data_IF_645627807000
#
_entry.id   IF_645627807000
#
_cell.length_a   1.000
_cell.length_b   1.000
_cell.length_c   1.000
_cell.angle_alpha   90.00
_cell.angle_beta   90.00
_cell.angle_gamma   90.00
#
_symmetry.space_group_name_H-M   'P 1'
#
loop_
_entity.id
_entity.type
_entity.pdbx_description
1 polymer ?
#
# COMPACT_ATOMS: atom_id res chain seq x y z
N UNK A 1 12.35 -10.81 -6.72
CA UNK A 1 11.74 -11.34 -5.65
C UNK A 1 12.20 -10.29 -4.28
N UNK A 2 13.27 -10.66 -4.20
CA UNK A 2 13.94 -9.44 -2.97
C UNK A 2 13.61 -8.05 -2.95
N UNK A 3 13.31 -7.04 -3.77
CA UNK A 3 13.30 -5.98 -3.79
C UNK A 3 11.11 -5.97 -3.27
N UNK A 4 10.57 -7.05 -3.28
CA UNK A 4 9.51 -7.40 -3.19
C UNK A 4 9.09 -7.20 -2.00
N UNK A 5 9.87 -8.45 -1.14
CA UNK A 5 10.23 -8.78 0.47
C UNK A 5 10.66 -7.33 1.02
N UNK A 6 11.85 -6.78 0.43
CA UNK A 6 12.14 -5.46 1.34
C UNK A 6 10.91 -4.18 1.08
N UNK A 7 10.33 -4.26 0.02
CA UNK A 7 8.48 -3.36 0.33
C UNK A 7 7.85 -3.80 1.39
N UNK A 8 7.68 -5.48 1.33
CA UNK A 8 6.68 -5.69 2.55
C UNK A 8 6.82 -5.65 3.64
N UNK A 9 8.47 -5.77 3.68
CA UNK A 9 9.18 -5.80 5.46
C UNK A 9 9.44 -3.88 5.97
N UNK A 10 9.52 -3.50 4.78
CA UNK A 10 9.10 -1.67 5.42
C UNK A 10 7.69 -1.17 5.19
N UNK A 11 6.73 -1.66 4.62
CA UNK A 11 5.65 -1.40 4.97
C UNK A 11 5.14 -1.77 6.20
N UNK A 12 5.39 -2.80 6.45
CA UNK A 12 4.90 -3.55 7.64
C UNK A 12 5.38 -3.28 9.38
N UNK A 13 6.87 -2.21 8.89
CA UNK A 13 7.43 -1.72 9.67
C UNK A 13 6.61 -0.39 9.98
N UNK A 14 6.11 0.33 8.71
CA UNK A 14 5.33 1.75 8.59
C UNK A 14 4.05 1.45 9.57
N UNK A 15 3.60 0.53 9.35
CA UNK A 15 2.26 -0.09 9.84
C UNK A 15 2.75 -0.03 11.32
N UNK A 16 3.46 -0.73 11.70
CA UNK A 16 3.34 -0.96 13.10
C UNK A 16 3.96 0.89 13.68
N UNK A 17 4.71 1.36 13.51
CA UNK A 17 5.26 2.44 13.41
C UNK A 17 3.87 2.95 13.97
N UNK A 18 2.77 3.63 12.81
CA UNK A 18 1.44 3.95 12.56
C UNK A 18 0.62 3.71 14.21
N UNK A 19 0.72 2.11 14.29
CA UNK A 19 -0.30 1.76 15.38
C UNK A 19 0.03 1.91 16.82
N UNK A 20 1.32 2.62 17.14
CA UNK A 20 2.17 2.72 18.58
C UNK A 20 2.28 4.04 18.14
N UNK A 21 2.11 5.08 16.94
CA UNK A 21 2.16 6.09 17.39
C UNK A 21 0.60 6.87 17.70
N UNK A 22 -0.47 5.60 16.96
CA UNK A 22 -1.95 5.92 17.28
C UNK A 22 -2.10 5.98 18.75
N UNK A 23 -1.68 4.82 19.13
CA UNK A 23 -1.71 4.08 20.69
C UNK A 23 -1.14 5.47 21.58
N UNK A 24 0.13 6.16 21.76
CA UNK A 24 0.81 7.02 22.06
C UNK A 24 -0.49 8.20 22.39
N UNK A 25 -0.89 8.72 21.03
CA UNK A 25 -1.94 9.78 21.26
C UNK A 25 -3.26 9.34 21.48
N UNK A 26 -3.50 8.18 21.42
CA UNK A 26 -5.23 7.71 21.86
C UNK A 26 -5.97 8.26 20.69
N UNK A 27 -5.48 8.27 19.46
CA UNK A 27 -5.99 8.52 17.99
C UNK A 27 -6.70 7.62 17.45
N UNK A 28 -8.13 7.40 17.52
CA UNK A 28 -9.03 6.47 16.93
C UNK A 28 -8.63 6.56 15.61
N UNK A 29 -8.56 7.65 14.76
CA UNK A 29 -8.31 7.90 13.32
C UNK A 29 -7.26 7.25 13.23
N UNK A 30 -5.71 7.60 13.90
CA UNK A 30 -4.74 7.28 13.73
C UNK A 30 -4.64 5.40 13.61
N UNK A 31 -4.90 4.58 14.99
CA UNK A 31 -4.73 3.47 14.68
C UNK A 31 -5.70 2.77 14.52
N UNK A 32 -6.94 3.18 14.44
CA UNK A 32 -8.07 2.86 13.77
C UNK A 32 -8.25 2.93 12.00
N UNK A 33 -7.92 3.85 11.56
CA UNK A 33 -7.86 4.11 10.68
C UNK A 33 -7.03 4.37 9.87
N UNK A 34 -5.42 5.26 9.85
CA UNK A 34 -4.30 4.86 9.19
C UNK A 34 -3.53 3.44 9.23
N UNK A 35 -3.72 2.79 10.48
CA UNK A 35 -3.43 1.79 10.54
C UNK A 35 -4.48 0.48 9.80
N UNK A 36 -5.42 0.77 10.15
CA UNK A 36 -6.10 -0.32 8.98
C UNK A 36 -5.89 -0.20 8.04
N UNK A 37 -5.65 1.50 7.35
CA UNK A 37 -5.97 1.59 5.63
C UNK A 37 -4.24 0.78 5.38
N UNK A 38 -3.22 1.45 6.02
CA UNK A 38 -2.00 0.24 6.05
C UNK A 38 -1.70 -0.66 6.00
N UNK A 39 -2.39 -1.34 6.83
CA UNK A 39 -2.82 -3.21 6.63
C UNK A 39 -3.76 -3.43 5.24
N UNK A 40 -4.81 -2.62 5.10
CA UNK A 40 -5.22 -2.93 3.87
C UNK A 40 -4.74 -2.60 2.57
N UNK A 41 -3.82 -1.18 2.60
CA UNK A 41 -2.23 -1.64 1.43
C UNK A 41 -1.73 -2.44 1.01
N UNK A 42 -1.07 -3.31 2.33
CA UNK A 42 0.00 -4.27 2.20
C UNK A 42 -1.06 -5.55 1.84
N UNK A 43 -2.08 -5.78 1.87
CA UNK A 43 -3.09 -7.21 1.57
C UNK A 43 -3.60 -6.93 -0.05
N UNK A 44 -3.45 -5.55 -0.49
CA UNK A 44 -3.70 -4.83 -1.89
C UNK A 44 -2.83 -4.83 -2.56
N UNK A 45 -1.42 -4.86 -2.36
CA UNK A 45 -0.26 -4.84 -2.65
C UNK A 45 0.26 -6.26 -3.22
N UNK A 46 -0.18 -7.30 -1.77
CA UNK A 46 -0.02 -8.98 -2.28
C UNK A 46 -0.97 -9.39 -3.47
N UNK A 47 -2.12 -8.65 -3.31
CA UNK A 47 -2.91 -9.35 -4.75
C UNK A 47 -2.05 -8.83 -5.76
N UNK A 48 -2.19 -7.39 -6.03
CA UNK A 48 -1.05 -7.16 -7.27
C UNK A 48 0.30 -8.60 -7.49
N UNK A 49 0.86 -8.90 -6.65
CA UNK A 49 2.35 -9.62 -6.77
C UNK A 49 1.56 -10.88 -7.02
N UNK A 50 0.34 -11.62 -6.64
CA UNK A 50 -0.12 -12.92 -6.92
C UNK A 50 -0.59 -12.69 -8.42
N UNK A 51 -1.56 -11.70 -8.56
CA UNK A 51 -2.11 -11.78 -10.15
C UNK A 51 -1.05 -11.27 -11.13
N UNK A 52 0.35 -10.79 -10.65
CA UNK A 52 1.42 -10.48 -11.78
C UNK A 52 2.00 -12.38 -11.86
N UNK A 53 2.34 -12.85 -10.84
CA UNK A 53 2.46 -14.22 -10.71
C UNK A 53 2.12 -15.35 -11.38
N UNK A 54 0.81 -14.83 -11.30
CA UNK A 54 -0.43 -15.90 -12.07
C UNK A 54 -0.18 -15.50 -13.51
N UNK A 55 -0.05 -14.46 -14.18
CA UNK A 55 0.03 -13.98 -15.18
C UNK A 55 1.44 -14.44 -16.11
N UNK A 56 1.96 -14.33 -15.12
CA UNK A 56 3.97 -15.21 -15.88
C UNK A 56 3.77 -16.31 -16.15
N UNK A 57 2.75 -16.68 -15.32
CA UNK A 57 2.84 -18.54 -15.50
C UNK A 57 2.19 -18.78 -16.17
N UNK A 58 0.80 -18.02 -16.95
CA UNK A 58 0.39 -18.26 -18.12
C UNK A 58 0.72 -18.12 -19.42
N UNK A 59 0.82 -18.98 -20.36
CA UNK A 59 1.14 -18.68 -21.48
C UNK A 59 0.82 -17.97 -22.63
N UNK A 60 -0.58 -17.57 -22.21
CA UNK A 60 -2.27 -16.76 -22.55
C UNK A 60 -2.32 -15.66 -22.14
N UNK A 61 -1.35 -14.59 -22.24
CA UNK A 61 -1.64 -12.66 -22.25
C UNK A 61 -3.04 -12.38 -22.04
N UNK A 62 -4.42 -13.55 -21.15
CA UNK A 62 -5.32 -12.40 -21.69
C UNK A 62 -5.60 -11.14 -20.96
N UNK A 63 -5.69 -10.21 -21.81
CA UNK A 63 -5.62 -8.51 -21.47
C UNK A 63 -7.17 -8.60 -20.27
N UNK A 64 -7.74 -9.53 -20.72
CA UNK A 64 -9.29 -9.84 -19.71
C UNK A 64 -9.12 -10.30 -18.27
N UNK A 65 -7.65 -11.44 -17.88
CA UNK A 65 -7.64 -11.26 -16.22
C UNK A 65 -6.73 -9.75 -15.95
N UNK A 66 -6.16 -9.45 -16.27
CA UNK A 66 -6.05 -8.22 -16.12
C UNK A 66 -6.30 -7.01 -15.59
N UNK A 67 -7.71 -7.10 -16.25
CA UNK A 67 -8.50 -6.01 -16.07
C UNK A 67 -9.67 -6.71 -14.85
N UNK A 68 -10.01 -7.67 -14.88
CA UNK A 68 -10.84 -8.36 -13.75
C UNK A 68 -9.88 -8.16 -12.50
N UNK A 69 -8.38 -8.72 -12.36
CA UNK A 69 -7.74 -8.35 -11.12
C UNK A 69 -7.66 -6.84 -10.87
N UNK A 70 -7.61 -5.89 -11.54
CA UNK A 70 -7.62 -4.38 -11.19
C UNK A 70 -9.49 -3.93 -10.54
N UNK A 71 -10.38 -4.35 -11.70
CA UNK A 71 -11.99 -4.03 -10.96
C UNK A 71 -12.14 -4.63 -9.49
N UNK A 72 -12.11 -5.76 -9.47
CA UNK A 72 -11.61 -6.72 -8.01
C UNK A 72 -11.30 -5.55 -6.75
N UNK A 73 -9.87 -5.48 -7.09
CA UNK A 73 -9.11 -4.27 -6.19
C UNK A 73 -9.62 -3.10 -5.98
N UNK A 74 -10.18 -2.31 -7.14
CA UNK A 74 -11.27 -1.01 -7.23
C UNK A 74 -12.35 -1.55 -6.13
N UNK A 75 -12.56 -2.67 -6.22
CA UNK A 75 -14.38 -2.96 -5.28
C UNK A 75 -13.87 -3.09 -3.73
N UNK A 76 -13.18 -3.68 -3.56
CA UNK A 76 -12.46 -3.77 -1.63
C UNK A 76 -12.40 -2.61 -1.39
N UNK A 77 -11.88 -1.63 -2.47
CA UNK A 77 -11.05 -0.12 -1.77
C UNK A 77 -12.15 0.33 -1.66
N UNK A 78 -12.98 0.27 -2.83
CA UNK A 78 -14.39 0.81 -2.95
C UNK A 78 -15.93 0.66 -1.27
N UNK A 79 -15.76 -0.77 -0.78
CA UNK A 79 -16.37 -1.38 0.12
C UNK A 79 -15.66 -0.89 1.24
N UNK A 80 -14.25 -1.00 0.90
CA UNK A 80 -13.63 -0.52 2.61
C UNK A 80 -13.62 0.82 2.97
N UNK A 81 -13.28 1.80 1.95
CA UNK A 81 -13.51 2.98 2.26
C UNK A 81 -15.18 3.63 2.33
N UNK A 82 -15.89 3.18 1.94
CA UNK A 82 -17.26 2.67 2.21
C UNK A 82 -17.32 2.78 3.18
N UNK A 83 -17.31 1.43 4.24
CA UNK A 83 -17.55 0.78 5.48
C UNK A 83 -16.55 1.94 6.54
N UNK A 84 -15.76 2.47 6.24
CA UNK A 84 -15.22 3.03 7.10
C UNK A 84 -15.91 5.12 7.17
N UNK A 85 -16.28 5.31 5.74
CA UNK A 85 -17.22 6.36 5.85
C UNK A 85 -18.74 6.28 6.60
N UNK A 86 -19.06 5.08 6.90
CA UNK A 86 -20.83 4.83 6.96
C UNK A 86 -20.48 4.59 8.75
N UNK A 87 -19.94 3.83 8.90
CA UNK A 87 -19.43 3.63 10.56
C UNK A 87 -19.27 4.34 11.36
N UNK A 88 -17.83 5.43 10.82
CA UNK A 88 -17.18 6.65 11.44
C UNK A 88 -16.77 7.64 11.04
N UNK A 89 -17.81 8.05 9.82
CA UNK A 89 -18.11 9.46 9.31
C UNK A 89 -16.89 9.54 8.46
N UNK A 90 -16.40 10.55 7.66
CA UNK A 90 -15.49 11.22 6.96
C UNK A 90 -14.50 11.44 7.45
N UNK A 91 -13.88 11.76 8.85
CA UNK A 91 -12.44 11.57 9.61
C UNK A 91 -11.81 10.57 9.58
N UNK A 92 -12.87 9.70 9.57
CA UNK A 92 -12.58 8.28 9.49
C UNK A 92 -11.84 7.67 7.93
N UNK A 93 -12.61 7.79 7.13
CA UNK A 93 -12.60 7.87 5.94
C UNK A 93 -10.85 8.69 5.37
N UNK A 94 -10.84 9.82 5.77
CA UNK A 94 -9.74 10.34 5.12
C UNK A 94 -8.63 10.00 5.86
N UNK A 95 -8.38 9.12 6.82
CA UNK A 95 -7.37 8.56 7.90
C UNK A 95 -6.93 7.52 7.33
N UNK A 96 -8.21 6.93 6.98
CA UNK A 96 -7.90 5.43 6.14
C UNK A 96 -7.57 5.35 4.79
N UNK A 97 -7.50 6.32 4.32
CA UNK A 97 -7.49 6.63 3.10
C UNK A 97 -6.05 7.11 3.08
N UNK A 98 -5.52 7.73 4.01
CA UNK A 98 -3.93 8.05 3.82
C UNK A 98 -3.41 7.16 4.57
N UNK A 99 -3.57 5.76 4.92
CA UNK A 99 -3.41 4.50 5.53
C UNK A 99 -3.04 3.74 4.07
N UNK A 100 -3.94 3.91 2.90
CA UNK A 100 -3.76 3.46 2.02
C UNK A 100 -2.74 3.26 1.26
N UNK A 101 -1.79 4.65 1.21
CA UNK A 101 -1.17 5.03 0.80
C UNK A 101 0.44 4.21 1.31
N UNK A 102 0.38 3.89 2.10
CA UNK A 102 1.36 3.71 2.59
C UNK A 102 2.37 2.67 2.09
N UNK A 103 2.22 2.08 1.44
CA UNK A 103 3.14 1.01 0.09
C UNK A 103 3.56 2.00 -0.75
N UNK A 104 2.56 2.89 -1.30
CA UNK A 104 2.58 3.67 -2.77
C UNK A 104 3.99 4.62 -2.33
N UNK A 105 3.97 4.77 -0.54
CA UNK A 105 4.99 5.94 -0.44
C UNK A 105 6.14 5.55 -0.31
N UNK A 106 6.26 3.99 0.33
CA UNK A 106 7.43 3.21 0.37
C UNK A 106 7.99 3.18 -0.73
N UNK A 107 7.22 2.88 -1.77
CA UNK A 107 7.93 2.30 -3.31
C UNK A 107 8.70 3.76 -3.70
N UNK A 108 7.65 5.02 -3.64
CA UNK A 108 8.14 6.16 -4.32
C UNK A 108 9.54 6.72 -3.46
N UNK A 109 9.58 6.58 -2.04
CA UNK A 109 10.52 6.39 -1.48
C UNK A 109 12.03 5.78 -1.88
N UNK A 110 11.97 4.30 -1.97
CA UNK A 110 12.50 3.67 -2.60
C UNK A 110 13.09 4.17 -4.27
N UNK A 111 12.77 4.54 -4.70
CA UNK A 111 12.87 5.20 -6.56
C UNK A 111 13.48 6.45 -5.87
N UNK A 112 12.96 7.25 -4.94
CA UNK A 112 13.82 8.96 -5.27
C UNK A 112 15.17 8.68 -4.17
N UNK A 113 15.38 7.65 -3.16
CA UNK A 113 16.35 7.23 -2.91
C UNK A 113 17.49 6.53 -3.74
N UNK A 114 16.95 5.86 -4.86
CA UNK A 114 17.78 5.38 -5.89
C UNK A 114 18.63 6.55 -6.52
N UNK A 115 17.29 7.57 -7.71
CA UNK A 115 17.42 8.29 -8.12
C UNK A 115 18.45 9.57 -7.63
N UNK A 116 18.36 9.62 -6.11
CA UNK A 116 19.42 11.05 -5.66
C UNK A 116 20.90 10.22 -5.65
N UNK A 117 20.66 8.53 -5.17
CA UNK A 117 22.33 8.27 -5.25
C UNK A 117 22.83 7.95 -6.82
N UNK A 118 22.24 7.87 -7.65
CA UNK A 118 22.63 8.03 -9.25
C UNK A 118 23.56 9.10 -9.91
N UNK A 119 22.20 10.24 -9.18
CA UNK A 119 22.70 11.84 -9.07
C UNK A 119 24.11 12.27 -8.72
N UNK A 120 24.09 11.94 -7.64
CA UNK A 120 25.20 12.19 -6.22
C UNK A 120 26.73 11.50 -7.33
N UNK A 121 26.33 10.06 -7.47
CA UNK A 121 28.07 9.36 -8.45
C UNK A 121 27.73 10.22 -9.66
N UNK A 122 26.89 10.40 -10.29
CA UNK A 122 27.36 11.17 -11.57
C UNK A 122 28.07 12.87 -11.79
N UNK A 123 27.64 13.41 -10.06
CA UNK A 123 28.00 15.05 -10.16
C UNK A 123 29.57 15.00 -9.38
N UNK A 124 29.39 13.77 -8.65
CA UNK A 124 30.64 13.40 -7.61
C UNK A 124 31.94 12.73 -8.22
N UNK A 125 32.32 12.53 -9.49
CA UNK A 125 32.87 11.92 -9.99
C UNK A 125 34.02 13.05 -10.93
#
# INVERSE_FOLDING_TARGET
MEQIKSIFKRAGIAAAIILIYGIIIKNEYVYVGMFSGSVMSIIMFYMICMDIKSIAASESVSRKRGFIGYAKRYLVYGVYLGAMAKFFGLPMLLSSAIGLLNVKVIILLMTLSENIGRLRDKFLR
#
